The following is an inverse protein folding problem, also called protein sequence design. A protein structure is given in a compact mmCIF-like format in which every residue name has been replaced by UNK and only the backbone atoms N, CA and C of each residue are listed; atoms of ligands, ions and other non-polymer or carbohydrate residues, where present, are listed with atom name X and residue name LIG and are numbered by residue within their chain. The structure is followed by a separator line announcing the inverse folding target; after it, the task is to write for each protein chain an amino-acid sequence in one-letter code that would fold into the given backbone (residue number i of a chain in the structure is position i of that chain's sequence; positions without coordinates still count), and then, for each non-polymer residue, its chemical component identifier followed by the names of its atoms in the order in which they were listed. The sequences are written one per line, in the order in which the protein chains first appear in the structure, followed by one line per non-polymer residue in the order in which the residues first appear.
data_IF_997332373112
#
_entry.id   IF_997332373112
#
_cell.length_a   1.000
_cell.length_b   1.000
_cell.length_c   1.000
_cell.angle_alpha   90.00
_cell.angle_beta   90.00
_cell.angle_gamma   90.00
#
_symmetry.space_group_name_H-M   'P 1'
#
loop_
_entity.id
_entity.type
_entity.pdbx_description
1 polymer ?
#
# COMPACT_ATOMS: atom_id res chain seq x y z
N UNK A 1 -6.22 51.46 63.12
CA UNK A 1 -7.12 50.76 64.31
C UNK A 1 -7.91 49.35 62.27
N UNK A 2 -6.75 48.00 62.32
CA UNK A 2 -5.72 47.17 63.23
C UNK A 2 -4.79 46.48 62.30
N UNK A 3 -3.70 46.19 62.61
CA UNK A 3 -3.00 45.35 63.05
C UNK A 3 -2.64 44.39 61.76
N UNK A 4 -1.47 44.35 60.99
CA UNK A 4 -0.15 43.81 61.29
C UNK A 4 -0.02 42.32 60.57
N UNK A 5 0.22 42.40 59.47
CA UNK A 5 1.52 42.06 59.20
C UNK A 5 2.08 39.73 59.24
N UNK A 6 2.28 39.60 58.75
CA UNK A 6 3.30 38.73 57.69
C UNK A 6 3.13 36.86 58.75
N UNK A 7 3.20 35.87 58.03
CA UNK A 7 4.69 34.99 58.09
C UNK A 7 4.31 33.76 57.15
N UNK A 8 5.54 33.53 56.53
CA UNK A 8 5.16 32.50 55.32
C UNK A 8 5.97 31.29 55.70
N UNK A 9 6.25 30.03 54.99
CA UNK A 9 5.71 28.58 54.99
C UNK A 9 6.28 27.26 55.58
N UNK A 10 5.43 26.31 56.48
CA UNK A 10 6.11 24.53 56.07
C UNK A 10 4.95 23.45 56.24
N UNK A 11 5.95 22.52 55.82
CA UNK A 11 4.93 21.42 55.57
C UNK A 11 4.76 20.31 56.27
N UNK A 12 3.76 19.29 55.65
CA UNK A 12 4.27 17.63 56.21
C UNK A 12 3.00 16.97 55.34
N UNK A 13 3.36 16.21 54.65
CA UNK A 13 3.57 15.07 54.29
C UNK A 13 1.66 14.10 54.35
N UNK A 14 1.25 13.79 53.10
CA UNK A 14 0.96 12.49 52.76
C UNK A 14 -0.41 11.41 53.00
N UNK A 15 -1.44 11.17 52.36
CA UNK A 15 -1.15 9.84 51.66
C UNK A 15 -2.00 9.56 50.59
N UNK A 16 -1.48 8.83 49.49
CA UNK A 16 -2.23 7.96 48.77
C UNK A 16 -3.42 7.29 49.26
N UNK A 17 -4.97 7.51 48.61
CA UNK A 17 -5.60 6.34 48.47
C UNK A 17 -7.13 7.15 48.07
N UNK A 18 -8.13 6.42 47.25
CA UNK A 18 -9.40 7.08 46.48
C UNK A 18 -9.38 8.13 46.03
N UNK A 19 -9.14 7.60 44.47
CA UNK A 19 -9.90 7.90 42.99
C UNK A 19 -10.55 7.00 43.06
N UNK A 20 -12.05 6.56 43.86
CA UNK A 20 -12.94 5.59 43.95
C UNK A 20 -14.32 6.33 44.17
N UNK A 21 -14.36 8.01 44.38
CA UNK A 21 -15.94 8.12 44.67
C UNK A 21 -16.66 8.94 43.58
N UNK A 22 -16.15 9.18 42.71
CA UNK A 22 -16.46 9.47 41.15
C UNK A 22 -17.22 9.30 39.97
N UNK A 23 -17.62 7.71 40.33
CA UNK A 23 -17.95 7.06 39.17
C UNK A 23 -19.37 6.23 39.63
N UNK A 24 -19.61 6.77 40.83
CA UNK A 24 -21.26 6.17 40.93
C UNK A 24 -22.72 7.27 40.71
N UNK A 25 -22.34 8.43 39.93
CA UNK A 25 -23.40 9.21 39.58
C UNK A 25 -24.01 8.94 38.33
N UNK A 26 -23.35 8.11 36.94
CA UNK A 26 -23.72 8.09 36.32
C UNK A 26 -24.31 6.98 35.14
N UNK A 27 -24.80 5.64 36.39
CA UNK A 27 -25.47 4.38 35.98
C UNK A 27 -26.25 4.40 36.89
N UNK A 28 -27.53 5.24 36.34
CA UNK A 28 -28.79 5.15 37.15
C UNK A 28 -30.12 5.56 36.37
N UNK A 29 -30.27 5.99 35.32
CA UNK A 29 -31.06 6.11 34.28
C UNK A 29 -31.45 5.20 32.93
N UNK A 30 -30.44 4.27 32.65
CA UNK A 30 -30.79 3.55 31.30
C UNK A 30 -30.56 2.12 31.67
N UNK A 31 -31.80 1.10 31.84
CA UNK A 31 -32.09 -0.40 32.21
C UNK A 31 -31.55 -0.94 30.59
N UNK A 32 -29.95 -0.55 29.67
CA UNK A 32 -29.70 -1.29 28.78
C UNK A 32 -30.54 -2.62 28.55
N UNK A 33 -31.10 -2.66 27.32
CA UNK A 33 -31.25 -4.32 27.25
C UNK A 33 -30.30 -5.65 27.65
N UNK A 34 -30.53 -6.61 28.04
CA UNK A 34 -29.31 -7.58 27.66
C UNK A 34 -28.29 -8.08 26.31
N UNK A 35 -28.82 -7.50 25.38
CA UNK A 35 -28.46 -7.71 23.81
C UNK A 35 -27.65 -6.87 23.69
N UNK A 36 -28.01 -5.18 24.43
CA UNK A 36 -26.79 -4.01 23.77
C UNK A 36 -25.67 -4.28 24.77
N UNK A 37 -26.33 -4.87 26.37
CA UNK A 37 -24.64 -5.27 27.25
C UNK A 37 -23.81 -6.23 26.49
N UNK A 38 -24.63 -7.09 25.72
CA UNK A 38 -24.00 -8.20 25.16
C UNK A 38 -22.81 -7.72 23.86
N UNK A 39 -23.50 -6.51 23.13
CA UNK A 39 -22.92 -5.81 21.85
C UNK A 39 -21.88 -5.19 22.62
N UNK A 40 -21.90 -4.61 23.50
CA UNK A 40 -21.31 -3.35 24.06
C UNK A 40 -19.94 -4.30 24.84
N UNK A 41 -19.79 -5.59 25.45
CA UNK A 41 -18.94 -5.90 25.95
C UNK A 41 -18.55 -6.68 24.71
N UNK A 42 -18.99 -7.41 23.87
CA UNK A 42 -18.45 -8.02 22.47
C UNK A 42 -17.35 -7.12 21.75
N UNK A 43 -18.05 -5.70 21.56
CA UNK A 43 -17.07 -4.26 21.37
C UNK A 43 -16.03 -4.13 21.95
N UNK A 44 -16.08 -4.08 23.37
CA UNK A 44 -15.02 -3.97 24.31
C UNK A 44 -14.12 -4.99 24.32
N UNK A 45 -14.20 -6.22 24.31
CA UNK A 45 -13.26 -7.77 24.09
C UNK A 45 -12.61 -7.70 22.62
N UNK A 46 -12.95 -6.74 21.36
CA UNK A 46 -12.40 -6.78 20.19
C UNK A 46 -11.82 -5.17 20.46
N UNK A 47 -12.03 -4.30 21.18
CA UNK A 47 -11.25 -3.28 22.00
C UNK A 47 -9.88 -3.34 22.58
N UNK A 48 -10.30 -4.53 23.28
CA UNK A 48 -8.78 -4.54 24.42
C UNK A 48 -7.83 -5.73 23.30
N UNK A 49 -8.34 -6.50 22.12
CA UNK A 49 -7.44 -7.41 21.94
C UNK A 49 -6.80 -6.84 20.29
N UNK A 50 -6.53 -5.37 20.47
CA UNK A 50 -5.78 -4.37 19.18
C UNK A 50 -4.52 -3.88 20.06
N UNK A 51 -3.33 -4.45 20.83
CA UNK A 51 -2.36 -3.70 20.40
C UNK A 51 -1.55 -4.31 20.76
N UNK A 52 -1.40 -5.84 19.35
CA UNK A 52 0.14 -6.14 19.33
C UNK A 52 -0.40 -6.48 17.73
N UNK A 53 -0.14 -5.96 16.85
CA UNK A 53 0.42 -6.56 15.69
C UNK A 53 1.29 -7.29 15.48
N UNK A 54 1.28 -8.61 15.79
CA UNK A 54 2.35 -9.37 15.73
C UNK A 54 2.24 -9.60 14.47
N UNK A 55 3.18 -9.38 13.40
CA UNK A 55 3.54 -9.10 12.32
C UNK A 55 3.80 -10.43 12.22
N UNK A 56 2.82 -11.34 11.70
CA UNK A 56 3.01 -12.73 11.03
C UNK A 56 3.97 -12.75 10.35
N UNK A 57 5.14 -13.77 10.70
CA UNK A 57 6.63 -13.60 9.76
C UNK A 57 5.78 -14.60 9.06
N UNK A 58 5.99 -14.50 7.49
CA UNK A 58 5.26 -15.11 6.13
C UNK A 58 4.00 -14.68 5.97
N UNK A 59 3.51 -14.03 6.51
CA UNK A 59 2.15 -13.25 6.29
C UNK A 59 1.83 -12.14 4.44
N UNK A 60 0.73 -12.23 4.31
CA UNK A 60 0.75 -11.63 3.37
C UNK A 60 0.78 -9.89 3.44
N UNK A 61 0.93 -9.72 4.42
CA UNK A 61 0.79 -8.43 5.12
C UNK A 61 2.04 -8.12 6.20
N UNK A 62 2.72 -9.54 5.93
CA UNK A 62 4.52 -9.26 6.22
C UNK A 62 5.15 -7.87 5.13
N UNK A 63 6.16 -7.13 5.78
CA UNK A 63 6.97 -6.09 4.98
C UNK A 63 7.41 -6.43 4.32
N UNK A 64 7.16 -5.83 2.77
CA UNK A 64 8.18 -6.38 1.78
C UNK A 64 9.60 -6.50 1.62
N UNK A 65 10.34 -5.99 2.69
CA UNK A 65 11.93 -5.63 3.18
C UNK A 65 11.97 -6.38 4.14
N UNK A 66 11.63 -6.69 4.94
CA UNK A 66 12.20 -7.50 6.23
C UNK A 66 11.70 -9.83 5.40
N UNK A 67 10.65 -9.43 4.51
CA UNK A 67 10.37 -10.88 4.13
C UNK A 67 11.70 -11.11 3.22
N UNK A 68 11.86 -9.79 2.21
CA UNK A 68 13.35 -10.69 1.08
C UNK A 68 14.47 -10.63 1.78
N UNK A 69 15.15 -9.89 3.08
CA UNK A 69 15.94 -9.70 3.82
C UNK A 69 15.96 -10.84 5.11
N UNK A 70 15.40 -11.80 5.59
CA UNK A 70 14.63 -13.00 6.10
C UNK A 70 15.40 -13.81 5.20
N UNK A 71 14.39 -14.34 3.84
CA UNK A 71 15.06 -14.96 2.88
C UNK A 71 16.46 -14.47 1.97
N UNK A 72 17.09 -14.08 2.57
CA UNK A 72 18.35 -14.07 1.83
C UNK A 72 18.16 -13.19 0.44
N UNK A 73 17.27 -12.87 -0.12
CA UNK A 73 17.05 -12.19 -1.07
C UNK A 73 17.37 -10.82 -1.48
N UNK A 74 17.76 -9.99 -0.71
CA UNK A 74 18.25 -8.67 -0.22
C UNK A 74 19.48 -8.78 0.62
N UNK A 75 20.37 -7.52 0.62
CA UNK A 75 21.54 -7.14 1.61
C UNK A 75 20.92 -6.40 2.96
N UNK A 76 20.17 -5.63 2.58
CA UNK A 76 19.65 -4.30 3.18
C UNK A 76 18.45 -3.78 2.61
N UNK A 77 17.92 -2.86 4.20
CA UNK A 77 16.81 -2.58 3.93
C UNK A 77 16.81 -1.29 3.02
N UNK A 78 16.53 -1.48 2.06
CA UNK A 78 16.72 -0.82 0.62
C UNK A 78 15.58 -0.98 -0.39
N UNK A 79 14.12 -0.24 -0.91
CA UNK A 79 13.39 -0.66 -1.86
C UNK A 79 13.87 -0.60 -3.03
N UNK A 80 15.40 0.06 -3.12
CA UNK A 80 16.16 -0.26 -4.61
C UNK A 80 16.34 -1.72 -4.77
N UNK A 81 16.75 -2.17 -3.73
CA UNK A 81 17.24 -3.86 -3.93
C UNK A 81 15.65 -4.09 -4.11
N UNK A 82 14.56 -4.25 -4.12
CA UNK A 82 13.38 -4.92 -4.69
C UNK A 82 13.34 -4.77 -6.04
N UNK A 83 13.66 -6.16 -6.53
CA UNK A 83 12.91 -6.23 -8.42
C UNK A 83 11.59 -6.74 -8.30
N UNK A 84 11.07 -5.82 -9.50
CA UNK A 84 9.74 -6.13 -10.23
C UNK A 84 9.87 -6.71 -11.84
N UNK A 85 9.03 -7.62 -11.69
CA UNK A 85 8.58 -8.08 -12.93
C UNK A 85 7.26 -7.62 -13.31
N UNK A 86 7.29 -6.93 -14.09
CA UNK A 86 6.56 -5.88 -14.45
C UNK A 86 5.39 -6.48 -16.04
N UNK A 87 3.91 -6.13 -15.66
CA UNK A 87 2.97 -6.77 -16.52
C UNK A 87 2.56 -8.30 -16.98
N UNK A 88 2.96 -9.29 -16.17
CA UNK A 88 3.20 -10.40 -15.76
C UNK A 88 1.95 -11.34 -16.57
N UNK A 89 1.11 -10.69 -17.54
CA UNK A 89 -0.08 -10.78 -17.84
C UNK A 89 -0.72 -12.15 -18.21
N UNK A 90 0.21 -12.60 -19.57
CA UNK A 90 0.36 -13.78 -19.95
C UNK A 90 1.16 -14.88 -19.15
N UNK A 91 0.51 -16.14 -19.68
CA UNK A 91 1.49 -17.13 -19.20
C UNK A 91 2.87 -17.29 -19.71
N UNK A 92 3.08 -16.80 -20.77
CA UNK A 92 4.49 -16.75 -21.18
C UNK A 92 5.59 -15.94 -20.15
N UNK A 93 4.80 -14.73 -20.10
CA UNK A 93 5.29 -13.59 -18.53
C UNK A 93 5.73 -14.22 -17.85
N UNK A 94 4.47 -15.00 -17.26
CA UNK A 94 4.70 -15.91 -15.66
C UNK A 94 6.15 -17.12 -15.64
N UNK A 95 5.71 -17.78 -16.74
CA UNK A 95 7.00 -18.40 -17.01
C UNK A 95 8.27 -17.59 -16.90
N UNK A 96 8.17 -16.70 -17.83
CA UNK A 96 9.73 -16.16 -17.16
C UNK A 96 9.99 -15.31 -16.02
N UNK A 97 8.84 -14.52 -15.45
CA UNK A 97 8.99 -14.08 -14.20
C UNK A 97 9.45 -15.13 -13.04
N UNK A 98 8.74 -16.71 -13.01
CA UNK A 98 9.38 -17.54 -11.89
C UNK A 98 10.71 -17.74 -12.52
N UNK A 99 11.33 -17.21 -13.71
CA UNK A 99 12.96 -17.90 -13.67
C UNK A 99 13.73 -16.81 -13.64
N UNK A 100 13.14 -15.47 -13.46
CA UNK A 100 13.85 -14.11 -13.23
C UNK A 100 14.34 -13.95 -12.37
N UNK A 101 15.34 -13.14 -11.76
CA UNK A 101 15.94 -12.60 -10.61
C UNK A 101 14.45 -11.90 -9.95
N UNK A 102 13.53 -11.27 -10.78
CA UNK A 102 12.28 -10.39 -9.72
C UNK A 102 12.25 -10.95 -8.23
N UNK A 103 12.20 -10.44 -7.57
CA UNK A 103 11.62 -10.02 -6.07
C UNK A 103 9.95 -10.23 -6.09
N UNK A 104 9.24 -9.12 -6.77
CA UNK A 104 7.97 -9.04 -6.97
C UNK A 104 7.30 -9.04 -8.41
N UNK A 105 6.51 -9.83 -8.44
CA UNK A 105 5.96 -10.47 -9.76
C UNK A 105 4.36 -9.28 -9.86
N UNK A 106 4.61 -8.15 -10.60
CA UNK A 106 3.00 -7.59 -10.58
C UNK A 106 2.32 -7.97 -12.05
N UNK A 107 1.17 -7.92 -11.99
CA UNK A 107 0.67 -8.20 -13.11
C UNK A 107 -1.28 -7.51 -12.99
N UNK A 108 -2.12 -7.04 -14.03
CA UNK A 108 -2.87 -6.41 -14.52
C UNK A 108 -4.44 -7.20 -14.47
N UNK A 109 -5.21 -6.85 -13.45
CA UNK A 109 -6.18 -7.75 -13.45
C UNK A 109 -7.75 -6.84 -14.01
N UNK A 110 -8.64 -7.12 -14.57
CA UNK A 110 -9.80 -6.65 -15.04
C UNK A 110 -10.94 -7.85 -15.49
N UNK A 111 -12.15 -7.70 -15.32
CA UNK A 111 -13.13 -9.16 -15.99
C UNK A 111 -13.71 -8.31 -17.59
N UNK A 112 -13.24 -9.75 -17.91
CA UNK A 112 -13.50 -9.42 -19.46
C UNK A 112 -15.28 -8.98 -19.69
N UNK A 113 -15.54 -8.32 -21.05
CA UNK A 113 -16.93 -7.70 -20.68
C UNK A 113 -17.82 -8.16 -21.65
N UNK A 114 -18.09 -8.99 -21.82
CA UNK A 114 -19.07 -9.59 -22.45
C UNK A 114 -20.31 -10.63 -22.00
N UNK A 115 -20.34 -10.19 -20.67
CA UNK A 115 -22.04 -10.05 -20.33
C UNK A 115 -22.82 -11.27 -20.39
N UNK A 116 -22.44 -12.26 -20.63
CA UNK A 116 -23.13 -13.51 -20.98
C UNK A 116 -23.26 -14.70 -19.51
N UNK A 117 -21.87 -14.27 -19.19
CA UNK A 117 -21.70 -15.72 -17.80
C UNK A 117 -20.99 -14.53 -16.37
N UNK A 118 -21.29 -15.24 -15.01
CA UNK A 118 -20.28 -14.21 -14.25
C UNK A 118 -18.30 -14.33 -14.84
N UNK A 119 -18.26 -13.37 -15.55
CA UNK A 119 -16.74 -13.44 -16.07
C UNK A 119 -15.88 -13.79 -15.47
N UNK A 120 -14.75 -14.61 -15.21
CA UNK A 120 -13.74 -14.87 -14.53
C UNK A 120 -12.80 -13.81 -14.77
N UNK A 121 -12.31 -13.08 -13.36
CA UNK A 121 -11.21 -12.34 -13.71
C UNK A 121 -9.71 -12.67 -14.44
N UNK A 122 -9.57 -11.93 -15.32
CA UNK A 122 -8.38 -12.00 -16.41
C UNK A 122 -6.86 -11.42 -16.25
N UNK A 123 -5.75 -11.86 -16.76
CA UNK A 123 -4.89 -10.57 -16.42
C UNK A 123 -4.56 -9.93 -17.60
N UNK A 124 -4.97 -9.05 -18.03
CA UNK A 124 -5.11 -8.31 -19.05
C UNK A 124 -4.84 -6.43 -18.60
N UNK A 125 -4.42 -5.73 -19.00
CA UNK A 125 -4.20 -3.90 -19.24
C UNK A 125 -5.03 -3.51 -20.62
N UNK A 126 -5.86 -2.66 -20.79
CA UNK A 126 -6.36 -2.01 -21.32
C UNK A 126 -5.45 -1.31 -22.58
N UNK A 127 -5.46 -1.40 -24.46
CA UNK A 127 -6.38 -1.93 -24.83
C UNK A 127 -6.50 -3.17 -25.21
N UNK A 128 -5.78 -4.18 -24.08
CA UNK A 128 -6.04 -5.41 -24.50
C UNK A 128 -7.27 -6.17 -23.24
N UNK A 129 -8.11 -6.45 -23.48
CA UNK A 129 -9.50 -7.13 -22.84
C UNK A 129 -9.99 -8.50 -22.65
N UNK A 130 -8.19 -9.05 -23.54
CA UNK A 130 -8.31 -10.97 -23.33
C UNK A 130 -7.12 -11.60 -22.92
N UNK A 131 -7.21 -12.59 -22.47
CA UNK A 131 -5.98 -12.50 -21.96
C UNK A 131 -5.76 -14.50 -22.25
N UNK A 132 -5.02 -14.88 -22.39
CA UNK A 132 -4.87 -16.64 -22.13
C UNK A 132 -4.64 -17.34 -20.58
N UNK A 133 -4.55 -16.16 -19.92
CA UNK A 133 -4.36 -16.64 -17.94
C UNK A 133 -5.21 -15.89 -17.68
N UNK A 134 -6.10 -16.63 -16.65
CA UNK A 134 -7.33 -16.14 -15.85
C UNK A 134 -6.44 -15.81 -14.60
N UNK A 135 -6.57 -14.78 -13.32
CA UNK A 135 -6.43 -14.81 -12.41
C UNK A 135 -6.15 -16.04 -11.47
N UNK A 136 -6.81 -17.10 -11.81
CA UNK A 136 -6.85 -18.48 -10.64
C UNK A 136 -6.02 -19.25 -11.40
N UNK A 137 -5.51 -19.07 -12.80
CA UNK A 137 -4.24 -19.89 -13.33
C UNK A 137 -2.64 -19.31 -12.90
N UNK A 138 -2.91 -17.85 -12.87
CA UNK A 138 -1.82 -17.02 -12.54
C UNK A 138 -1.65 -17.18 -11.22
N UNK A 139 -2.42 -17.51 -10.02
CA UNK A 139 -2.57 -17.19 -8.70
C UNK A 139 -1.80 -18.68 -8.67
N UNK A 140 -2.25 -20.21 -9.39
CA UNK A 140 -1.66 -21.41 -8.86
C UNK A 140 -0.14 -21.53 -9.75
N UNK A 141 0.12 -20.72 -10.93
CA UNK A 141 1.64 -20.44 -11.20
C UNK A 141 2.49 -19.71 -10.39
N UNK A 142 1.95 -19.01 -9.76
CA UNK A 142 2.76 -18.01 -9.04
C UNK A 142 3.24 -18.35 -7.16
N UNK A 143 2.33 -19.23 -6.78
CA UNK A 143 2.54 -19.51 -5.74
C UNK A 143 3.37 -21.49 -5.94
N UNK A 144 3.69 -21.19 -6.73
CA UNK A 144 4.97 -22.62 -6.89
C UNK A 144 6.28 -21.69 -6.56
N UNK A 145 6.84 -20.93 -6.62
CA UNK A 145 7.52 -20.03 -5.96
C UNK A 145 7.38 -18.66 -4.38
N UNK A 146 8.53 -18.09 -4.35
CA UNK A 146 8.15 -17.62 -3.22
C UNK A 146 8.54 -15.94 -3.50
N UNK A 147 8.04 -15.63 -4.59
CA UNK A 147 7.88 -14.23 -5.37
C UNK A 147 6.71 -13.85 -4.66
N UNK A 148 6.74 -12.38 -4.15
CA UNK A 148 5.45 -11.60 -3.79
C UNK A 148 4.67 -10.90 -4.68
N UNK A 149 3.66 -10.74 -4.58
CA UNK A 149 2.83 -10.74 -5.25
C UNK A 149 1.61 -9.09 -5.76
N UNK A 150 1.71 -8.24 -6.14
CA UNK A 150 1.09 -7.16 -6.85
C UNK A 150 0.05 -7.65 -7.67
N UNK A 151 -1.28 -6.76 -7.85
CA UNK A 151 -2.32 -7.06 -8.29
C UNK A 151 -3.02 -5.74 -8.66
N UNK A 152 -2.66 -5.40 -10.35
CA UNK A 152 -2.86 -4.11 -10.68
C UNK A 152 -4.12 -4.38 -11.09
N UNK A 153 -5.60 -3.79 -10.61
CA UNK A 153 -6.82 -3.74 -10.64
C UNK A 153 -7.07 -2.22 -11.51
N UNK A 154 -7.42 -2.79 -12.76
CA UNK A 154 -8.33 -1.74 -13.88
C UNK A 154 -9.35 -1.66 -13.85
N UNK A 155 -10.79 -2.78 -13.04
CA UNK A 155 -11.71 -2.44 -13.20
C UNK A 155 -12.09 -2.36 -11.84
N UNK A 156 -13.26 -1.95 -11.42
CA UNK A 156 -13.82 -2.39 -10.10
C UNK A 156 -14.52 -3.58 -10.05
N UNK A 157 -14.85 -3.96 -11.24
CA UNK A 157 -15.90 -4.82 -11.83
C UNK A 157 -15.13 -6.63 -10.89
N UNK A 158 -13.86 -6.27 -11.16
CA UNK A 158 -12.98 -7.22 -11.14
C UNK A 158 -12.54 -7.68 -9.69
N UNK A 159 -12.73 -6.93 -8.33
CA UNK A 159 -11.94 -6.52 -7.27
C UNK A 159 -12.57 -7.91 -6.63
N UNK A 160 -14.08 -7.46 -6.40
CA UNK A 160 -14.62 -8.69 -5.05
C UNK A 160 -14.24 -10.21 -5.88
N UNK A 161 -14.76 -10.64 -7.59
CA UNK A 161 -14.53 -11.64 -7.51
C UNK A 161 -12.93 -12.57 -7.23
N UNK A 162 -12.04 -10.82 -7.11
CA UNK A 162 -10.50 -11.43 -7.51
C UNK A 162 -10.07 -11.62 -5.94
N UNK A 163 -10.89 -10.72 -4.72
CA UNK A 163 -10.39 -11.34 -3.81
C UNK A 163 -11.05 -12.61 -3.35
N UNK A 164 -12.27 -12.76 -3.83
CA UNK A 164 -13.12 -14.02 -3.35
C UNK A 164 -11.91 -15.64 -3.94
N UNK A 165 -11.15 -14.94 -5.14
CA UNK A 165 -9.85 -16.44 -5.40
C UNK A 165 -8.61 -16.51 -4.37
N UNK A 166 -8.28 -15.10 -4.29
CA UNK A 166 -7.74 -14.97 -2.92
C UNK A 166 -7.60 -15.66 -1.79
N UNK A 167 -8.67 -15.40 -0.95
CA UNK A 167 -9.20 -15.96 0.13
C UNK A 167 -9.14 -17.42 -0.07
N UNK A 168 -9.44 -17.99 -0.96
CA UNK A 168 -9.52 -19.62 -1.46
C UNK A 168 -8.01 -20.01 -1.36
N UNK A 169 -6.94 -19.14 -1.80
CA UNK A 169 -5.38 -19.73 -1.34
C UNK A 169 -5.26 -18.89 0.04
N UNK A 170 -5.59 -18.18 0.64
CA UNK A 170 -5.00 -17.30 1.73
C UNK A 170 -3.84 -18.07 2.62
N UNK A 171 -4.41 -19.24 2.88
CA UNK A 171 -3.22 -20.08 3.60
C UNK A 171 -1.68 -20.69 3.51
N UNK A 172 -2.14 -20.31 1.75
CA UNK A 172 -0.84 -20.82 1.35
C UNK A 172 0.19 -19.42 0.67
N UNK A 173 -1.12 -18.11 0.96
CA UNK A 173 0.32 -16.78 1.08
C UNK A 173 0.70 -16.62 1.58
N UNK A 174 1.90 -17.45 1.47
CA UNK A 174 3.52 -16.88 2.73
C UNK A 174 4.27 -16.09 1.94
N UNK A 175 3.50 -14.74 1.50
CA UNK A 175 4.39 -13.87 1.03
C UNK A 175 3.61 -12.31 0.86
N UNK A 176 4.86 -11.33 0.78
CA UNK A 176 3.93 -10.21 0.48
C UNK A 176 3.00 -10.32 -0.52
N UNK A 177 1.72 -9.23 -0.35
CA UNK A 177 0.98 -8.83 -1.16
C UNK A 177 0.21 -8.02 -1.29
N UNK A 178 0.26 -7.47 -1.88
CA UNK A 178 0.22 -5.72 -2.85
C UNK A 178 -1.02 -5.93 -3.58
N UNK A 179 -2.28 -4.92 -3.14
CA UNK A 179 -3.28 -4.57 -3.80
C UNK A 179 -3.31 -3.23 -4.31
N UNK A 180 -3.52 -3.15 -5.55
CA UNK A 180 -3.05 -1.81 -6.18
C UNK A 180 -4.03 -1.91 -7.26
N UNK A 181 -4.90 0.16 -7.43
CA UNK A 181 -5.51 0.15 -8.15
C UNK A 181 -5.67 2.28 -8.25
N UNK A 182 -5.35 2.46 -9.27
CA UNK A 182 -5.50 3.81 -10.01
C UNK A 182 -7.16 4.59 -9.39
N UNK A 183 -6.65 4.91 -8.34
CA UNK A 183 -8.40 5.67 -7.29
C UNK A 183 -8.56 6.99 -7.49
N UNK A 184 -7.53 7.98 -8.15
CA UNK A 184 -7.33 9.37 -8.33
C UNK A 184 -6.96 9.95 -9.57
N UNK A 185 -7.72 10.87 -10.40
CA UNK A 185 -7.03 11.22 -11.43
C UNK A 185 -5.17 12.12 -10.75
N UNK A 186 -5.02 11.94 -11.70
CA UNK A 186 -3.30 12.52 -11.82
C UNK A 186 -2.80 13.55 -12.95
N UNK A 187 -1.90 13.43 -12.85
CA UNK A 187 -1.17 14.97 -13.96
C UNK A 187 -1.10 14.41 -15.29
N UNK A 188 -1.82 14.68 -16.50
CA UNK A 188 -2.21 14.73 -17.70
C UNK A 188 -3.33 13.56 -17.84
N UNK A 189 -4.02 13.10 -16.98
CA UNK A 189 -4.78 11.68 -17.10
C UNK A 189 -5.65 12.19 -17.56
N UNK A 190 -6.14 11.07 -18.54
CA UNK A 190 -7.23 10.76 -19.64
C UNK A 190 -8.01 9.41 -19.37
N UNK A 191 -7.33 8.94 -18.30
CA UNK A 191 -7.98 7.24 -18.22
C UNK A 191 -9.13 7.18 -17.50
N UNK A 192 -9.88 6.40 -17.02
CA UNK A 192 -11.12 6.39 -16.31
C UNK A 192 -10.72 6.01 -14.82
N UNK A 193 -10.95 6.49 -13.43
CA UNK A 193 -10.22 5.80 -12.10
C UNK A 193 -10.99 4.85 -11.58
N UNK A 194 -10.84 4.01 -10.63
CA UNK A 194 -11.61 2.82 -10.06
C UNK A 194 -11.98 3.77 -8.87
N UNK A 195 -13.13 3.40 -8.37
CA UNK A 195 -13.83 4.38 -7.35
C UNK A 195 -13.04 3.75 -5.65
N UNK A 196 -12.60 4.79 -5.21
CA UNK A 196 -11.37 4.49 -3.91
C UNK A 196 -12.18 3.98 -3.23
N UNK A 197 -13.18 4.65 -2.76
CA UNK A 197 -14.47 3.84 -1.73
C UNK A 197 -14.54 1.94 -1.70
N UNK A 198 -15.19 2.33 -2.77
CA UNK A 198 -15.75 0.82 -3.28
C UNK A 198 -14.32 0.10 -3.00
N UNK A 199 -13.46 -0.21 -3.75
CA UNK A 199 -12.08 -0.46 -3.90
C UNK A 199 -11.29 -0.61 -2.74
N UNK A 200 -11.22 0.03 -1.79
CA UNK A 200 -10.89 -0.04 -0.30
C UNK A 200 -11.78 -0.87 0.89
N UNK A 201 -12.93 -0.65 0.44
CA UNK A 201 -13.46 -1.29 1.45
C UNK A 201 -13.75 -2.68 1.36
N UNK A 202 -13.94 -3.06 -0.53
CA UNK A 202 -13.83 -4.17 -0.45
C UNK A 202 -12.86 -5.29 -0.39
N UNK A 203 -11.34 -4.45 -0.54
CA UNK A 203 -10.15 -5.30 -0.46
C UNK A 203 -10.14 -5.42 1.48
N UNK A 204 -10.18 -4.43 1.56
CA UNK A 204 -10.18 -4.58 3.51
C UNK A 204 -11.28 -5.16 4.47
N UNK A 205 -12.21 -5.41 3.45
CA UNK A 205 -13.07 -6.60 4.06
C UNK A 205 -12.39 -8.20 3.89
N UNK A 206 -11.39 -8.08 3.12
CA UNK A 206 -11.26 -9.68 2.52
C UNK A 206 -9.76 -9.71 3.87
N UNK A 207 -8.87 -8.64 3.08
CA UNK A 207 -7.53 -8.39 3.72
C UNK A 207 -7.04 -7.63 4.34
N UNK A 208 -7.68 -7.04 5.73
CA UNK A 208 -7.70 -6.31 6.73
C UNK A 208 -6.40 -5.40 6.59
N UNK A 209 -5.94 -6.23 6.49
CA UNK A 209 -3.87 -5.89 6.63
C UNK A 209 -3.22 -6.04 5.74
N UNK A 210 -3.49 -6.19 4.39
CA UNK A 210 -2.81 -6.35 3.10
C UNK A 210 -2.08 -4.75 2.79
N UNK A 211 -1.10 -4.61 2.19
CA UNK A 211 -0.88 -3.49 1.25
C UNK A 211 -1.52 -3.11 0.39
N UNK A 212 -1.64 -2.01 0.63
CA UNK A 212 -2.96 -1.25 -0.43
C UNK A 212 -1.65 -0.26 -1.52
N UNK A 213 -1.77 -0.58 -2.97
CA UNK A 213 -0.77 0.23 -3.77
C UNK A 213 -1.97 1.09 -4.18
N UNK A 214 -2.17 2.84 -3.88
CA UNK A 214 -3.11 3.65 -4.38
C UNK A 214 -2.39 4.52 -5.24
N UNK A 215 -3.04 4.70 -6.31
CA UNK A 215 -1.96 5.62 -7.49
C UNK A 215 -3.16 6.50 -8.11
N UNK A 216 -2.40 7.35 -8.56
CA UNK A 216 -3.44 8.50 -9.70
C UNK A 216 -3.19 7.73 -11.50
N UNK A 217 -4.33 7.63 -12.37
CA UNK A 217 -4.20 7.73 -13.43
C UNK A 217 -3.44 8.43 -14.26
N UNK A 218 -2.46 8.51 -14.73
CA UNK A 218 -1.46 9.59 -15.58
C UNK A 218 -1.01 9.30 -17.03
N UNK A 219 -0.60 10.67 -17.16
CA UNK A 219 -0.44 10.46 -18.89
C UNK A 219 0.88 11.14 -18.89
N UNK A 220 1.79 10.72 -20.49
CA UNK A 220 2.96 11.12 -20.29
C UNK A 220 3.03 11.50 -21.99
N UNK A 221 3.57 12.74 -22.36
CA UNK A 221 3.84 13.08 -23.65
C UNK A 221 5.01 13.72 -24.29
N UNK A 222 5.91 13.20 -24.69
CA UNK A 222 6.66 13.64 -25.49
C UNK A 222 6.39 15.10 -26.20
N UNK A 223 6.30 15.65 -26.39
CA UNK A 223 5.92 17.09 -26.95
C UNK A 223 5.36 18.37 -26.02
N UNK A 224 5.08 17.60 -25.03
CA UNK A 224 4.15 18.65 -23.72
C UNK A 224 5.31 18.85 -22.67
N UNK A 225 5.16 20.03 -21.75
CA UNK A 225 5.62 19.95 -20.72
C UNK A 225 4.65 18.53 -19.78
N UNK A 226 5.15 17.98 -19.20
CA UNK A 226 4.49 17.09 -18.05
C UNK A 226 4.93 17.59 -16.89
N UNK A 227 3.56 17.65 -16.45
CA UNK A 227 3.19 18.41 -15.22
C UNK A 227 3.51 17.38 -14.10
N UNK A 228 3.81 17.50 -12.85
CA UNK A 228 3.75 16.57 -11.79
C UNK A 228 2.64 16.85 -10.92
N UNK A 229 2.57 15.73 -9.99
CA UNK A 229 1.37 15.75 -8.63
C UNK A 229 1.57 16.96 -8.21
N UNK A 230 0.21 17.98 -8.80
CA UNK A 230 -0.03 19.12 -7.42
C UNK A 230 -0.04 18.76 -6.49
N UNK A 231 0.12 20.09 -5.47
CA UNK A 231 -0.78 19.89 -3.92
C UNK A 231 -2.21 19.68 -3.91
N UNK A 232 -3.27 20.10 -4.23
CA UNK A 232 -4.13 19.65 -4.64
C UNK A 232 -4.65 17.46 -4.49
N UNK A 233 -3.73 17.26 -5.67
CA UNK A 233 -3.78 15.61 -5.92
C UNK A 233 -3.23 15.12 -4.39
N UNK A 234 -1.85 15.38 -4.45
CA UNK A 234 -1.45 14.88 -3.42
C UNK A 234 -2.10 15.17 -1.57
N UNK A 235 -3.01 15.67 -1.44
CA UNK A 235 -3.99 16.38 -0.12
C UNK A 235 -5.08 15.21 -0.26
N UNK A 236 -5.41 15.24 -1.42
CA UNK A 236 -6.70 14.37 -1.73
C UNK A 236 -6.07 13.06 -1.55
N UNK A 237 -5.07 12.72 -2.13
CA UNK A 237 -5.06 10.93 -1.80
C UNK A 237 -4.59 10.96 -0.29
N UNK A 238 -4.13 11.79 0.33
CA UNK A 238 -3.84 11.95 2.22
C UNK A 238 -5.48 12.04 2.83
N UNK A 239 -6.01 12.56 2.33
CA UNK A 239 -7.77 12.51 2.63
C UNK A 239 -8.17 11.02 2.65
N UNK A 240 -8.06 10.54 1.62
CA UNK A 240 -8.06 9.17 1.82
C UNK A 240 -7.52 8.25 2.31
N UNK A 241 -6.17 8.36 2.44
CA UNK A 241 -5.39 7.37 2.96
C UNK A 241 -5.39 7.63 4.61
N UNK A 242 -5.62 8.66 5.35
CA UNK A 242 -5.27 8.99 6.62
C UNK A 242 -6.27 8.23 8.00
N UNK A 243 -7.59 7.68 7.27
CA UNK A 243 -8.18 7.32 7.85
C UNK A 243 -7.66 4.93 7.83
N UNK A 244 -6.80 5.01 6.61
CA UNK A 244 -6.61 3.88 6.20
C UNK A 244 -5.44 2.85 8.08
N UNK A 245 -5.64 1.75 8.18
CA UNK A 245 -4.99 0.76 9.28
C UNK A 245 -3.85 0.22 8.30
N UNK A 246 -3.79 0.27 6.93
CA UNK A 246 -2.77 -0.86 5.91
C UNK A 246 -1.76 -0.02 5.97
N UNK A 247 -0.65 -0.50 5.60
CA UNK A 247 0.16 0.39 4.51
C UNK A 247 0.27 0.34 3.43
N UNK A 248 0.59 1.72 3.40
CA UNK A 248 0.26 1.91 1.75
C UNK A 248 1.28 2.58 1.04
N UNK A 249 1.44 2.04 -0.22
CA UNK A 249 1.89 2.74 -0.92
C UNK A 249 1.57 3.66 -1.89
N UNK A 250 2.40 4.53 -2.77
CA UNK A 250 2.20 5.44 -4.05
C UNK A 250 2.41 5.13 -5.10
N UNK A 251 1.99 4.73 -6.26
CA UNK A 251 2.57 4.33 -7.52
C UNK A 251 2.95 6.03 -8.16
N UNK A 252 4.02 6.51 -8.31
CA UNK A 252 4.09 7.41 -8.82
C UNK A 252 4.99 7.42 -10.10
N UNK A 253 4.99 8.40 -11.28
CA UNK A 253 5.55 8.09 -12.53
C UNK A 253 6.59 8.53 -12.72
N UNK A 254 7.75 7.81 -12.77
CA UNK A 254 9.28 8.14 -12.74
C UNK A 254 9.37 9.99 -13.40
N UNK A 255 9.02 9.85 -15.19
CA UNK A 255 8.94 11.20 -15.76
C UNK A 255 8.01 12.11 -14.75
N UNK A 256 7.23 12.01 -14.44
CA UNK A 256 6.39 13.17 -13.11
C UNK A 256 7.25 13.60 -11.98
N UNK A 257 8.40 12.91 -11.18
CA UNK A 257 8.45 13.11 -9.68
C UNK A 257 9.64 14.18 -9.46
N UNK A 258 9.75 14.62 -10.39
CA UNK A 258 10.90 15.88 -10.38
C UNK A 258 10.22 17.08 -10.06
N UNK A 259 9.39 17.17 -10.51
CA UNK A 259 8.77 18.55 -10.37
C UNK A 259 7.76 18.41 -9.19
N UNK A 260 7.53 17.13 -8.50
CA UNK A 260 6.60 16.87 -7.45
C UNK A 260 7.59 16.26 -6.10
N UNK A 261 8.36 16.86 -5.92
CA UNK A 261 9.22 16.48 -4.84
C UNK A 261 8.86 16.54 -3.44
N UNK A 262 8.50 18.19 -3.37
CA UNK A 262 7.95 18.30 -2.07
C UNK A 262 6.67 18.59 -1.88
N UNK A 263 5.77 18.15 -3.10
CA UNK A 263 4.15 17.62 -2.30
C UNK A 263 4.57 15.68 -1.83
N UNK A 264 5.25 14.81 -2.62
CA UNK A 264 5.66 13.77 -2.39
C UNK A 264 6.52 13.63 -0.71
N UNK A 265 7.32 14.30 -0.61
CA UNK A 265 7.71 14.66 0.58
C UNK A 265 6.70 15.03 1.71
N UNK A 266 5.77 16.01 1.79
CA UNK A 266 5.06 15.89 2.29
C UNK A 266 3.80 15.16 2.96
N UNK A 267 3.53 14.00 1.83
CA UNK A 267 2.55 13.30 1.69
C UNK A 267 3.34 12.40 2.97
N UNK A 268 4.27 11.64 2.49
CA UNK A 268 5.30 11.04 3.19
C UNK A 268 5.88 10.89 4.45
N UNK A 269 5.74 11.84 5.08
CA UNK A 269 5.27 12.71 6.43
C UNK A 269 3.97 12.66 7.21
N UNK A 270 3.05 12.37 6.43
CA UNK A 270 2.25 12.05 7.13
C UNK A 270 1.79 11.11 8.11
N UNK A 271 2.07 9.44 7.78
CA UNK A 271 2.58 8.47 7.84
C UNK A 271 3.44 7.64 7.55
N UNK A 272 4.13 6.87 9.05
CA UNK A 272 5.60 6.24 8.83
C UNK A 272 5.02 4.74 7.82
N UNK A 273 3.42 4.69 8.01
CA UNK A 273 3.17 3.48 7.07
C UNK A 273 3.50 3.61 5.31
N UNK A 274 3.16 5.16 4.99
CA UNK A 274 3.27 5.26 3.64
C UNK A 274 4.95 4.94 3.06
N UNK A 275 5.11 4.84 1.56
CA UNK A 275 5.83 4.54 0.91
C UNK A 275 5.89 5.31 -0.46
N UNK A 276 6.41 5.11 -1.53
CA UNK A 276 6.06 5.42 -3.17
C UNK A 276 6.63 3.90 -3.78
N UNK A 277 6.05 4.10 -4.83
CA UNK A 277 6.77 2.94 -5.46
C UNK A 277 6.79 3.69 -6.75
N UNK A 278 8.06 3.96 -7.70
CA UNK A 278 8.40 4.82 -8.76
C UNK A 278 8.20 3.77 -9.88
N UNK A 279 7.23 3.97 -10.87
CA UNK A 279 7.26 2.89 -12.01
C UNK A 279 7.02 3.80 -13.40
N UNK A 280 7.80 2.89 -13.62
CA UNK A 280 7.84 3.78 -16.12
C UNK A 280 6.68 2.94 -17.09
N UNK A 281 6.22 4.27 -17.83
CA UNK A 281 5.88 3.45 -18.97
C UNK A 281 7.03 2.93 -20.25
N UNK A 282 6.93 2.38 -20.66
CA UNK A 282 7.71 1.93 -21.67
C UNK A 282 7.87 2.82 -22.75
N UNK A 283 6.97 3.88 -22.85
CA UNK A 283 7.46 5.04 -23.43
C UNK A 283 8.50 6.34 -23.44
N UNK A 284 8.06 6.23 -21.95
CA UNK A 284 8.09 7.80 -21.03
C UNK A 284 9.56 7.47 -21.50
N UNK A 285 9.67 9.08 -20.83
CA UNK A 285 11.14 9.47 -21.15
C UNK A 285 11.86 10.36 -19.66
N UNK A 286 13.01 10.16 -18.82
CA UNK A 286 13.29 10.46 -17.64
C UNK A 286 14.58 10.14 -17.71
N UNK A 287 15.33 11.10 -16.41
CA UNK A 287 16.67 11.06 -16.41
C UNK A 287 17.28 10.12 -15.28
N UNK A 288 18.50 9.66 -15.35
CA UNK A 288 18.86 9.15 -14.02
C UNK A 288 18.84 9.80 -13.28
N UNK A 289 19.36 11.55 -13.15
CA UNK A 289 18.76 12.57 -12.32
C UNK A 289 17.85 12.70 -11.79
N UNK A 290 16.57 12.76 -12.23
CA UNK A 290 15.37 12.56 -11.93
C UNK A 290 15.01 11.33 -10.68
N UNK A 291 15.57 10.42 -11.09
CA UNK A 291 15.72 9.13 -9.95
C UNK A 291 16.59 9.63 -8.47
N UNK A 292 17.83 10.07 -9.29
CA UNK A 292 18.96 10.37 -8.12
C UNK A 292 17.96 10.90 -7.11
N UNK A 293 17.19 12.52 -7.64
CA UNK A 293 16.90 13.70 -7.21
C UNK A 293 16.03 12.51 -6.01
N UNK A 294 15.28 11.53 -6.24
CA UNK A 294 14.08 10.82 -5.30
C UNK A 294 14.98 10.66 -4.46
N UNK A 295 15.97 9.59 -4.59
CA UNK A 295 17.00 9.03 -3.85
C UNK A 295 17.41 9.68 -2.67
N UNK A 296 17.96 11.24 -3.22
CA UNK A 296 18.53 11.74 -1.58
C UNK A 296 17.63 12.61 -1.08
N UNK A 297 16.00 12.64 -1.46
CA UNK A 297 14.92 13.45 -1.04
C UNK A 297 14.34 12.66 0.48
N UNK A 298 14.58 11.00 -0.04
CA UNK A 298 13.73 9.88 0.76
C UNK A 298 14.30 9.10 1.07
N UNK A 299 13.74 8.48 2.77
CA UNK A 299 14.63 7.43 3.42
C UNK A 299 14.33 5.83 2.35
N UNK A 300 15.26 5.87 1.91
CA UNK A 300 15.62 4.41 0.80
C UNK A 300 14.45 3.51 1.89
N UNK A 301 14.42 3.24 2.50
CA UNK A 301 13.02 2.23 3.15
C UNK A 301 11.71 2.42 2.43
N UNK A 302 11.46 3.75 2.44
CA UNK A 302 10.28 4.14 1.98
C UNK A 302 10.34 4.27 0.17
N UNK A 303 11.17 4.21 -0.62
CA UNK A 303 10.86 4.10 -2.46
C UNK A 303 11.42 2.76 -2.53
N UNK A 304 10.20 2.46 -3.53
CA UNK A 304 10.56 1.61 -4.26
C UNK A 304 10.67 1.45 -6.15
N UNK A 305 11.38 0.70 -6.55
CA UNK A 305 11.91 0.86 -8.34
C UNK A 305 11.44 0.10 -9.16
N UNK A 306 9.71 0.38 -9.54
CA UNK A 306 9.50 -0.65 -10.80
C UNK A 306 9.50 -0.14 -12.24
N UNK A 307 11.24 -0.02 -12.50
CA UNK A 307 11.48 0.70 -13.43
C UNK A 307 11.85 -0.59 -14.69
N UNK A 308 11.98 -0.39 -15.80
CA UNK A 308 12.28 -0.99 -16.85
C UNK A 308 13.39 -0.72 -17.31
N UNK A 309 14.32 -1.73 -17.56
CA UNK A 309 15.52 -1.64 -18.51
C UNK A 309 15.76 -1.15 -19.51
N UNK A 310 17.13 -0.10 -19.69
CA UNK A 310 18.27 -0.41 -19.03
C UNK A 310 18.48 0.84 -17.65
N UNK A 311 17.65 1.47 -18.13
CA UNK A 311 17.64 2.90 -17.15
C UNK A 311 17.09 2.16 -15.17
N UNK A 312 16.74 0.91 -14.54
CA UNK A 312 16.99 0.40 -13.49
C UNK A 312 18.18 -0.02 -13.06
N UNK A 313 19.02 -0.94 -14.21
CA UNK A 313 20.28 -1.47 -14.07
C UNK A 313 21.49 0.13 -14.03
N UNK A 314 20.95 1.44 -14.59
CA UNK A 314 21.84 2.33 -14.47
C UNK A 314 22.10 2.95 -13.17
N UNK A 315 20.88 2.66 -12.60
CA UNK A 315 19.98 3.68 -11.10
C UNK A 315 20.85 2.92 -10.23
N UNK A 316 20.80 1.67 -10.44
CA UNK A 316 21.23 1.12 -9.36
C UNK A 316 22.62 0.66 -9.27
N UNK A 317 23.32 0.89 -10.62
CA UNK A 317 24.69 1.51 -10.43
C UNK A 317 25.19 2.16 -9.82
N UNK A 318 24.58 3.29 -10.20
CA UNK A 318 25.22 5.00 -9.77
C UNK A 318 24.24 5.04 -8.01
N UNK A 319 23.81 4.10 -7.23
CA UNK A 319 23.07 3.92 -6.01
C UNK A 319 24.08 2.86 -5.17
N UNK A 320 25.50 2.17 -6.06
CA UNK A 320 26.37 1.30 -5.56
C UNK A 320 25.11 -0.15 -4.79
N UNK A 321 24.60 -0.42 -6.35
CA UNK A 321 23.54 -1.54 -5.85
C UNK A 321 23.98 -2.45 -6.86
N UNK A 322 24.58 -3.86 -6.69
CA UNK A 322 25.65 -4.48 -7.15
C UNK A 322 23.89 -5.40 -8.32
N UNK A 323 24.41 -5.22 -9.59
CA UNK A 323 23.17 -5.70 -10.84
C UNK A 323 24.05 -7.18 -11.33
N UNK A 324 23.42 -7.98 -10.91
CA UNK A 324 23.71 -9.78 -11.59
C UNK A 324 23.61 -9.99 -12.43
N UNK A 325 24.50 -9.61 -13.65
CA UNK A 325 23.95 -10.02 -14.87
C UNK A 325 23.47 -11.07 -15.08
#
# INVERSE_FOLDING_TARGET
MCKSCEVEPCELSLPYTKLETAKSYFISQYILSPCLLKKFLLHKKQSILFNLNAVILGSWSENILEYFLRNNQITTEDGAQITWYHAANHKAQVKAALKSTAHMIEADVLLPGDGSEPGQPIMAHPPETDSDNTLQEWLAEVMKSNKGIKLDFKSLAAVEPSMMLLENVKRHLKRPVWINADILPGPNANSRVVDAKSFIETVTSFFPDVTLSLGWTTGWHPEKVNEGYSWTMVKEMEYICNELNQPVTFPVRAALVRQSCSQLHWLLKKSNRYSLTIWTGKNDNYSLEDLLCIRDHFDKKQVFYDILEPQNQEFKRAVGIEVNL
#
